data_IF_496084212580
#
_entry.id   IF_496084212580
#
_cell.length_a   1.000
_cell.length_b   1.000
_cell.length_c   1.000
_cell.angle_alpha   90.00
_cell.angle_beta   90.00
_cell.angle_gamma   90.00
#
_symmetry.space_group_name_H-M   'P 1'
#
loop_
_entity.id
_entity.type
_entity.pdbx_description
1 polymer ?
#
# COMPACT_ATOMS: atom_id res chain seq x y z
N UNK A 1 -15.08 -7.39 -6.03
CA UNK A 1 -16.25 -7.41 -6.78
C UNK A 1 -17.56 -7.31 -5.93
N UNK A 2 -18.55 -6.77 -6.76
CA UNK A 2 -19.76 -6.66 -5.61
C UNK A 2 -20.95 -6.85 -6.54
N UNK A 3 -22.37 -7.62 -6.05
CA UNK A 3 -23.02 -7.80 -7.11
C UNK A 3 -24.24 -6.57 -6.51
N UNK A 4 -24.41 -5.71 -7.30
CA UNK A 4 -25.67 -4.55 -7.19
C UNK A 4 -26.42 -4.41 -8.46
N UNK A 5 -27.71 -5.00 -8.29
CA UNK A 5 -28.90 -5.03 -8.87
C UNK A 5 -29.43 -5.78 -9.90
N UNK A 6 -28.34 -7.19 -9.40
CA UNK A 6 -28.48 -8.34 -10.32
C UNK A 6 -27.14 -8.70 -10.85
N UNK A 7 -26.25 -7.12 -11.87
CA UNK A 7 -25.18 -7.58 -12.48
C UNK A 7 -24.54 -7.05 -11.21
N UNK A 8 -23.15 -8.01 -12.48
CA UNK A 8 -21.35 -7.74 -11.50
C UNK A 8 -21.05 -6.37 -12.05
N UNK A 9 -20.83 -5.94 -10.77
CA UNK A 9 -19.99 -4.73 -11.04
C UNK A 9 -18.52 -4.79 -10.57
N UNK A 10 -17.57 -4.75 -12.09
CA UNK A 10 -16.39 -4.37 -11.50
C UNK A 10 -15.83 -3.34 -10.88
N UNK A 11 -15.17 -3.08 -9.89
CA UNK A 11 -14.21 -1.70 -9.36
C UNK A 11 -13.10 -1.53 -10.17
N UNK A 12 -12.45 -0.85 -10.78
CA UNK A 12 -11.39 -1.08 -11.17
C UNK A 12 -10.40 -0.33 -9.70
N UNK A 13 -9.40 -0.82 -9.63
CA UNK A 13 -8.81 0.08 -8.73
C UNK A 13 -8.33 0.86 -9.27
N UNK A 14 -7.64 2.19 -8.85
CA UNK A 14 -6.89 3.10 -8.84
C UNK A 14 -5.71 3.19 -7.94
N UNK A 15 -4.45 3.80 -8.67
CA UNK A 15 -3.00 3.86 -8.14
C UNK A 15 -2.75 5.11 -8.68
N UNK A 16 -1.99 5.85 -7.75
CA UNK A 16 -1.66 7.28 -7.74
C UNK A 16 -0.13 7.06 -8.06
N UNK A 17 0.56 8.04 -7.96
CA UNK A 17 1.95 8.41 -8.35
C UNK A 17 2.83 8.33 -7.13
N UNK A 18 4.18 7.24 -7.20
CA UNK A 18 5.35 7.38 -6.57
C UNK A 18 4.46 6.91 -5.10
N UNK A 19 3.61 5.42 -5.80
CA UNK A 19 3.46 4.48 -4.94
C UNK A 19 4.70 2.96 -4.63
N UNK A 20 4.53 3.01 -3.54
CA UNK A 20 5.77 1.86 -3.19
C UNK A 20 4.78 0.66 -2.80
N UNK A 21 5.22 -0.52 -2.88
CA UNK A 21 4.77 -1.89 -2.63
C UNK A 21 5.80 -2.63 -2.46
N UNK A 22 5.34 -3.41 -1.54
CA UNK A 22 6.56 -4.09 -0.85
C UNK A 22 6.23 -5.90 -1.06
N UNK A 23 7.18 -6.27 -1.10
CA UNK A 23 7.14 -7.86 -1.29
C UNK A 23 5.98 -8.59 -0.77
N UNK A 24 5.96 -9.38 -1.41
CA UNK A 24 4.67 -10.09 -1.11
C UNK A 24 2.91 -9.74 -0.47
N UNK A 25 2.74 -8.45 -1.16
CA UNK A 25 1.88 -7.75 -0.35
C UNK A 25 0.75 -8.15 -1.48
N UNK A 26 -0.63 -8.65 -0.70
CA UNK A 26 -1.81 -8.91 -1.33
C UNK A 26 -2.52 -7.04 -1.56
N UNK A 27 -3.02 -6.71 -2.72
CA UNK A 27 -3.58 -5.39 -3.00
C UNK A 27 -5.20 -5.77 -3.56
N UNK A 28 -5.84 -5.50 -2.79
CA UNK A 28 -7.33 -5.25 -3.36
C UNK A 28 -8.19 -4.25 -2.90
N UNK A 29 -7.46 -3.30 -3.04
CA UNK A 29 -8.12 -1.54 -2.71
C UNK A 29 -8.87 -1.46 -3.50
N UNK A 30 -9.81 -0.06 -3.11
CA UNK A 30 -10.69 0.65 -4.12
C UNK A 30 -9.67 1.47 -4.71
N UNK A 31 -9.19 2.24 -4.17
CA UNK A 31 -7.93 3.65 -4.67
C UNK A 31 -6.87 3.45 -3.53
N UNK A 32 -5.70 3.87 -3.85
CA UNK A 32 -4.23 4.60 -3.24
C UNK A 32 -4.21 6.01 -4.04
N UNK A 33 -4.01 6.71 -3.15
CA UNK A 33 -3.47 7.83 -3.82
C UNK A 33 -1.56 8.05 -3.69
N UNK A 34 -1.14 8.77 -4.32
CA UNK A 34 0.13 9.03 -4.92
C UNK A 34 0.72 9.46 -3.41
N UNK A 35 2.36 9.29 -2.83
CA UNK A 35 2.91 9.04 -2.26
C UNK A 35 2.87 7.99 -1.15
N UNK A 36 2.23 6.81 -1.46
CA UNK A 36 2.18 5.84 -0.20
C UNK A 36 2.74 4.86 -0.18
N UNK A 37 3.61 4.35 0.69
CA UNK A 37 4.56 3.21 1.23
C UNK A 37 3.68 1.92 2.18
N UNK A 38 3.74 1.07 1.07
CA UNK A 38 2.98 -0.55 1.67
C UNK A 38 4.55 -0.72 1.89
N UNK A 39 4.64 -1.24 3.44
CA UNK A 39 5.10 -2.50 3.73
C UNK A 39 4.94 -4.05 2.73
N UNK A 40 6.28 -4.78 3.52
CA UNK A 40 6.12 -6.02 2.72
C UNK A 40 5.14 -7.04 3.50
N UNK A 41 4.58 -8.28 3.13
CA UNK A 41 3.72 -8.88 3.42
C UNK A 41 2.12 -7.99 3.76
N UNK A 42 1.86 -7.16 3.69
CA UNK A 42 0.49 -6.50 3.52
C UNK A 42 -0.52 -6.73 2.79
N UNK A 43 -1.91 -6.91 3.24
CA UNK A 43 -2.80 -7.36 2.91
C UNK A 43 -3.78 -6.06 2.74
N UNK A 44 -4.24 -5.64 1.94
CA UNK A 44 -4.89 -4.49 1.57
C UNK A 44 -6.44 -5.50 1.03
N UNK A 45 -7.56 -5.02 2.11
CA UNK A 45 -8.83 -5.88 1.77
C UNK A 45 -9.68 -5.08 1.00
N UNK A 46 -10.69 -5.92 0.35
CA UNK A 46 -11.52 -4.99 -1.13
C UNK A 46 -12.25 -3.83 -0.03
N UNK A 47 -12.44 -2.84 -1.28
CA UNK A 47 -13.11 -1.85 -0.68
C UNK A 47 -12.01 -0.68 -0.14
N UNK A 48 -11.09 -0.95 0.50
CA UNK A 48 -10.58 0.07 1.24
C UNK A 48 -9.69 0.71 0.28
N UNK A 49 -9.83 2.13 0.95
CA UNK A 49 -8.81 3.42 0.68
C UNK A 49 -7.95 4.07 1.33
N UNK A 50 -6.92 4.31 0.35
CA UNK A 50 -5.90 4.92 1.18
C UNK A 50 -5.45 6.25 0.60
N UNK A 51 -5.46 7.34 1.37
CA UNK A 51 -4.80 8.37 0.75
C UNK A 51 -3.88 8.66 0.77
N UNK A 52 -3.13 10.19 0.55
CA UNK A 52 -2.28 10.43 0.07
C UNK A 52 -0.97 10.50 1.60
N UNK A 53 -0.03 10.67 1.23
CA UNK A 53 1.71 10.41 2.29
C UNK A 53 0.95 9.16 3.76
N UNK A 54 1.01 8.29 2.89
CA UNK A 54 -0.39 6.80 4.37
C UNK A 54 1.12 5.83 4.22
N UNK A 55 1.89 5.76 5.36
CA UNK A 55 2.76 4.45 5.69
C UNK A 55 2.13 3.56 6.57
N UNK A 56 2.06 2.27 5.53
CA UNK A 56 1.39 1.05 6.09
C UNK A 56 2.77 0.21 6.38
N UNK A 57 2.84 -0.42 7.73
CA UNK A 57 3.92 -0.56 7.93
C UNK A 57 3.97 -2.46 7.58
N UNK A 58 4.90 -3.00 7.60
CA UNK A 58 4.96 -4.97 7.28
C UNK A 58 4.00 -5.37 8.20
N UNK A 59 3.69 -6.83 7.37
CA UNK A 59 3.14 -7.76 7.91
C UNK A 59 1.03 -6.97 8.24
N UNK A 60 0.94 -5.86 7.66
CA UNK A 60 -0.56 -5.23 8.49
C UNK A 60 -1.43 -5.74 7.76
N UNK A 61 -2.83 -6.19 8.21
CA UNK A 61 -3.42 -6.47 7.74
C UNK A 61 -4.84 -5.27 7.80
N UNK A 62 -5.69 -4.60 6.41
CA UNK A 62 -5.89 -3.33 6.50
C UNK A 62 -7.40 -4.45 6.37
N UNK A 63 -8.51 -3.78 7.47
CA UNK A 63 -9.96 -4.29 7.22
C UNK A 63 -10.62 -3.72 5.52
N UNK A 64 -11.39 -4.24 5.09
CA UNK A 64 -12.34 -3.84 4.13
C UNK A 64 -12.73 -2.55 4.72
N UNK A 65 -13.59 -1.85 3.52
CA UNK A 65 -14.12 -0.43 3.50
C UNK A 65 -13.37 0.48 4.53
N UNK A 66 -12.18 0.00 4.96
CA UNK A 66 -11.45 1.06 5.91
C UNK A 66 -10.85 2.37 4.98
N UNK A 67 -10.89 3.48 5.41
CA UNK A 67 -10.27 4.76 5.01
C UNK A 67 -9.30 5.32 5.86
N UNK A 68 -7.81 5.30 5.22
CA UNK A 68 -6.83 5.61 5.97
C UNK A 68 -6.64 7.22 5.78
N UNK A 69 -7.12 8.12 6.25
CA UNK A 69 -6.46 9.69 6.30
C UNK A 69 -5.37 9.57 5.80
N UNK A 70 -5.54 10.88 5.02
CA UNK A 70 -3.82 11.60 4.59
C UNK A 70 -3.08 11.63 5.58
N UNK A 71 -1.20 11.24 5.56
CA UNK A 71 -0.36 11.05 6.48
C UNK A 71 -0.37 10.72 7.67
N UNK A 72 -1.37 9.34 7.48
CA UNK A 72 -1.76 8.24 8.63
C UNK A 72 -0.52 7.10 8.56
N UNK A 73 0.15 6.83 9.71
CA UNK A 73 0.63 5.59 9.98
C UNK A 73 -0.08 4.19 10.21
N UNK A 74 -0.24 3.01 9.76
CA UNK A 74 -1.09 1.98 10.07
C UNK A 74 -0.08 1.10 10.11
N UNK A 75 -0.66 0.20 11.06
CA UNK A 75 -0.22 -0.83 11.76
C UNK A 75 -1.51 -2.07 12.37
N UNK A 76 -0.72 -3.35 11.64
CA UNK A 76 -1.08 -4.17 12.81
C UNK A 76 -2.03 -5.14 12.08
N UNK A 77 -2.88 -6.19 12.32
CA UNK A 77 -3.80 -7.53 12.17
C UNK A 77 -5.17 -7.71 13.09
N UNK A 78 -5.85 -6.88 12.89
CA UNK A 78 -6.32 -5.94 11.99
C UNK A 78 -5.69 -4.68 12.19
N UNK A 79 -5.63 -4.05 10.85
CA UNK A 79 -4.69 -2.99 11.12
C UNK A 79 -5.54 -1.63 12.37
N UNK A 80 -4.86 -1.14 12.54
CA UNK A 80 -5.49 0.61 12.82
C UNK A 80 -4.09 1.41 13.16
N UNK A 81 -4.99 3.07 13.05
CA UNK A 81 -3.86 4.20 12.83
C UNK A 81 -2.98 4.09 14.32
N UNK A 82 -1.67 4.09 13.81
CA UNK A 82 -1.06 3.90 15.03
C UNK A 82 -0.79 5.32 15.46
N UNK A 83 -0.29 6.18 14.43
CA UNK A 83 0.13 7.64 14.07
C UNK A 83 0.29 8.36 13.22
N UNK A 84 0.56 9.90 13.17
CA UNK A 84 0.63 10.25 12.12
C UNK A 84 2.22 10.51 11.53
N UNK A 85 2.26 10.80 10.32
CA UNK A 85 3.30 10.91 9.25
C UNK A 85 3.87 12.45 9.39
N UNK A 86 5.36 12.18 10.02
CA UNK A 86 5.87 13.40 10.00
C UNK A 86 5.97 14.71 9.16
N UNK A 87 5.91 15.69 9.25
CA UNK A 87 6.00 17.21 8.33
C UNK A 87 7.41 16.26 7.53
N UNK A 88 7.25 16.20 6.29
CA UNK A 88 8.37 15.50 5.75
C UNK A 88 8.24 14.31 4.47
N UNK A 89 6.96 13.86 5.26
CA UNK A 89 6.99 12.22 4.16
C UNK A 89 6.70 12.91 3.26
N UNK A 90 7.20 12.02 2.14
CA UNK A 90 7.04 12.41 0.18
C UNK A 90 7.84 13.16 -0.01
N UNK A 91 8.66 13.95 0.94
CA UNK A 91 9.92 15.27 0.18
C UNK A 91 10.84 14.63 0.14
N UNK A 92 11.81 13.09 0.55
CA UNK A 92 13.06 13.15 0.27
C UNK A 92 13.55 11.89 0.85
N UNK A 93 13.40 10.40 0.10
CA UNK A 93 13.83 9.32 0.77
C UNK A 93 12.98 8.07 1.25
N UNK A 94 12.39 6.93 1.35
CA UNK A 94 12.22 6.67 1.51
C UNK A 94 12.63 6.59 3.15
N UNK A 95 11.25 6.13 4.29
CA UNK A 95 12.05 6.54 5.51
C UNK A 95 13.07 5.43 6.13
N UNK A 96 13.91 5.76 7.11
CA UNK A 96 15.26 4.78 7.28
C UNK A 96 14.41 2.85 7.03
N UNK A 97 15.07 2.76 6.55
CA UNK A 97 15.00 0.95 6.57
C UNK A 97 14.75 0.36 5.17
N UNK A 98 14.16 1.23 4.23
CA UNK A 98 13.21 0.68 3.07
C UNK A 98 14.66 1.18 1.61
N UNK A 99 15.15 0.02 1.31
CA UNK A 99 15.70 0.28 -0.36
C UNK A 99 15.01 0.24 -1.22
N UNK A 100 14.64 1.23 -1.74
CA UNK A 100 14.34 0.91 -3.07
C UNK A 100 15.04 0.38 -4.21
N UNK A 101 14.65 -1.22 -4.71
CA UNK A 101 14.87 -1.73 -5.81
C UNK A 101 14.74 -1.38 -6.89
N UNK A 102 15.11 -0.20 -7.39
CA UNK A 102 14.97 0.51 -8.78
C UNK A 102 14.85 -1.35 -9.65
N UNK A 103 14.06 -1.47 -10.60
CA UNK A 103 13.46 -2.25 -11.54
C UNK A 103 14.87 -2.43 -12.65
N UNK A 104 16.28 -1.76 -12.36
CA UNK A 104 17.57 -2.41 -12.95
C UNK A 104 17.94 -3.21 -12.32
N UNK A 105 17.95 -3.17 -10.96
CA UNK A 105 18.65 -3.64 -10.26
C UNK A 105 18.31 -5.10 -9.80
N UNK A 106 17.37 -5.71 -10.87
CA UNK A 106 16.51 -7.02 -10.83
C UNK A 106 17.45 -8.15 -11.68
N UNK A 107 18.84 -7.44 -12.04
CA UNK A 107 19.97 -8.73 -12.58
C UNK A 107 21.08 -9.06 -11.47
N UNK A 108 20.54 -9.06 -10.17
CA UNK A 108 20.98 -9.45 -9.04
C UNK A 108 20.23 -10.61 -8.36
N UNK A 109 18.90 -10.14 -8.49
CA UNK A 109 18.07 -11.01 -8.06
C UNK A 109 17.42 -12.40 -9.39
N UNK A 110 17.59 -11.99 -10.25
CA UNK A 110 17.54 -12.92 -11.39
C UNK A 110 18.54 -13.80 -11.65
N UNK A 111 19.78 -13.70 -10.97
CA UNK A 111 20.72 -14.45 -11.51
C UNK A 111 20.90 -15.38 -9.94
N UNK A 112 19.84 -15.15 -9.45
CA UNK A 112 20.09 -16.12 -8.25
C UNK A 112 18.99 -17.22 -8.47
N UNK A 113 18.17 -16.99 -9.28
CA UNK A 113 17.01 -17.95 -9.45
C UNK A 113 18.00 -18.82 -10.57
N UNK A 114 17.99 -19.83 -10.26
CA UNK A 114 17.94 -21.53 -10.93
C UNK A 114 17.20 -21.98 -11.14
#
# INVERSE_FOLDING_TARGET
MRMSRGQMTFYPMRIGDNVFIGTGTHVSALSISSHVHVGANCVLSPFCVVKESCKILPDTVVPPHMVIPPGSVVAGRPARVIGEVGEGWGQGGGGEGEEYVEGGDLRALVRSIK
#
